data_IF_700603541931
#
_entry.id   IF_700603541931
#
_cell.length_a   1.000
_cell.length_b   1.000
_cell.length_c   1.000
_cell.angle_alpha   90.00
_cell.angle_beta   90.00
_cell.angle_gamma   90.00
#
_symmetry.space_group_name_H-M   'P 1'
#
loop_
_entity.id
_entity.type
_entity.pdbx_description
1 polymer ?
#
# COMPACT_ATOMS: atom_id res chain seq x y z
N UNK A 1 4.83 -42.00 51.87
CA UNK A 1 5.88 -40.79 52.23
C UNK A 1 6.61 -40.46 51.00
N UNK A 2 7.52 -41.26 50.13
CA UNK A 2 8.57 -41.22 49.26
C UNK A 2 7.86 -40.40 48.08
N UNK A 3 6.25 -40.67 47.54
CA UNK A 3 6.28 -40.28 46.50
C UNK A 3 5.33 -38.45 46.68
N UNK A 4 5.44 -38.11 48.01
CA UNK A 4 5.31 -36.94 48.08
C UNK A 4 6.20 -35.53 47.92
N UNK A 5 7.44 -36.10 48.43
CA UNK A 5 8.50 -35.69 47.80
C UNK A 5 9.15 -35.28 46.56
N UNK A 6 8.86 -36.51 46.26
CA UNK A 6 8.66 -36.02 44.65
C UNK A 6 7.87 -35.10 43.75
N UNK A 7 6.48 -35.60 44.07
CA UNK A 7 5.89 -34.56 43.32
C UNK A 7 6.09 -32.71 43.93
N UNK A 8 6.40 -32.40 45.00
CA UNK A 8 7.25 -31.38 45.49
C UNK A 8 8.23 -30.98 44.36
N UNK A 9 9.55 -31.62 44.78
CA UNK A 9 10.86 -31.97 43.68
C UNK A 9 10.04 -31.08 42.45
N UNK A 10 9.49 -31.94 41.78
CA UNK A 10 8.83 -31.73 40.55
C UNK A 10 8.16 -30.11 40.24
N UNK A 11 7.19 -29.85 41.24
CA UNK A 11 6.81 -28.29 41.42
C UNK A 11 7.64 -27.48 41.68
N UNK A 12 8.80 -27.48 42.44
CA UNK A 12 9.93 -26.76 42.55
C UNK A 12 10.69 -26.71 41.90
N UNK A 13 11.13 -27.91 41.03
CA UNK A 13 11.67 -27.45 39.35
C UNK A 13 10.94 -26.39 38.19
N UNK A 14 9.96 -26.47 38.41
CA UNK A 14 8.59 -26.09 37.29
C UNK A 14 8.54 -24.62 37.94
N UNK A 15 8.69 -23.96 38.73
CA UNK A 15 8.91 -22.88 39.54
C UNK A 15 9.88 -21.79 38.92
N UNK A 16 11.33 -23.02 39.21
CA UNK A 16 12.24 -22.26 38.94
C UNK A 16 13.02 -21.89 37.78
N UNK A 17 12.31 -22.52 36.36
CA UNK A 17 12.40 -22.80 35.20
C UNK A 17 11.62 -21.54 34.57
N UNK A 18 10.19 -21.15 35.10
CA UNK A 18 9.19 -20.09 34.49
C UNK A 18 10.28 -18.29 35.13
N UNK A 19 10.88 -18.75 36.15
CA UNK A 19 11.49 -17.46 36.38
C UNK A 19 12.66 -16.31 35.41
N UNK A 20 13.11 -17.49 33.87
CA UNK A 20 14.40 -16.27 33.17
C UNK A 20 13.30 -16.52 32.00
N UNK A 21 12.22 -15.77 31.52
CA UNK A 21 12.06 -15.13 30.63
C UNK A 21 10.92 -13.65 31.14
N UNK A 22 11.01 -13.11 32.09
CA UNK A 22 10.47 -12.03 32.31
C UNK A 22 11.97 -10.32 32.35
N UNK A 23 12.15 -10.13 31.41
CA UNK A 23 12.87 -8.91 31.20
C UNK A 23 12.06 -7.97 30.63
N UNK A 24 11.79 -7.31 31.64
CA UNK A 24 11.01 -5.71 31.77
C UNK A 24 11.63 -4.89 31.00
N UNK A 25 11.70 -4.44 29.89
CA UNK A 25 12.15 -3.34 28.68
C UNK A 25 12.02 -2.14 29.22
N UNK A 26 12.62 -1.69 30.23
CA UNK A 26 12.88 -0.39 30.45
C UNK A 26 13.00 0.86 29.81
N UNK A 27 12.18 1.36 29.55
CA UNK A 27 12.05 2.91 28.66
C UNK A 27 12.72 3.77 28.88
N UNK A 28 14.42 3.64 28.54
CA UNK A 28 15.03 4.73 28.68
C UNK A 28 16.24 4.58 27.66
N UNK A 29 17.46 5.36 27.24
CA UNK A 29 18.75 5.57 26.22
C UNK A 29 18.22 5.19 25.26
N UNK A 30 17.87 5.62 24.18
CA UNK A 30 18.09 5.04 22.62
C UNK A 30 17.87 6.03 21.80
N UNK A 31 17.93 7.16 22.15
CA UNK A 31 17.50 8.68 22.01
C UNK A 31 18.55 9.45 21.35
N UNK A 32 19.26 8.72 20.15
CA UNK A 32 19.94 9.61 19.36
C UNK A 32 20.27 9.13 17.98
N UNK A 33 20.49 9.69 16.68
CA UNK A 33 21.26 9.51 15.53
C UNK A 33 20.45 8.25 14.81
N UNK A 34 19.63 8.41 14.56
CA UNK A 34 18.37 8.06 12.97
C UNK A 34 18.06 8.78 12.39
N UNK A 35 19.09 9.68 11.82
CA UNK A 35 18.42 11.29 11.04
C UNK A 35 17.40 10.67 9.65
N UNK A 36 16.20 10.86 9.21
CA UNK A 36 15.34 11.21 8.83
C UNK A 36 15.37 10.78 7.29
N UNK A 37 14.60 9.67 6.70
CA UNK A 37 14.26 9.48 5.76
C UNK A 37 12.36 9.37 5.54
N UNK A 38 11.99 10.82 5.55
CA UNK A 38 10.47 10.68 4.74
C UNK A 38 10.17 10.62 3.55
N UNK A 39 9.33 10.14 3.13
CA UNK A 39 9.18 8.95 1.99
C UNK A 39 7.97 9.21 1.36
N UNK A 40 7.90 9.50 0.11
CA UNK A 40 7.86 9.49 -0.93
C UNK A 40 8.46 9.73 -2.25
N UNK A 41 8.22 9.46 -3.84
CA UNK A 41 9.33 9.37 -4.71
C UNK A 41 9.79 10.56 -4.80
N UNK A 42 11.29 10.82 -4.89
CA UNK A 42 11.91 12.43 -4.42
C UNK A 42 12.24 13.02 -5.55
N UNK A 43 12.17 12.87 -7.08
CA UNK A 43 12.55 13.84 -7.79
C UNK A 43 11.41 13.60 -9.39
N UNK A 44 10.97 15.10 -9.97
CA UNK A 44 10.90 16.21 -9.62
C UNK A 44 9.83 16.38 -9.36
N UNK A 45 8.99 15.84 -10.18
CA UNK A 45 7.37 16.20 -10.17
C UNK A 45 6.33 15.33 -9.72
N UNK A 46 5.95 16.51 -8.52
CA UNK A 46 4.91 15.55 -7.67
C UNK A 46 3.59 16.51 -7.94
N UNK A 47 2.31 15.91 -7.62
CA UNK A 47 1.10 16.25 -7.46
C UNK A 47 0.93 16.99 -6.48
N UNK A 48 0.86 18.18 -6.60
CA UNK A 48 0.57 19.54 -5.72
C UNK A 48 -0.69 19.99 -5.34
N UNK A 49 -1.29 19.70 -6.43
CA UNK A 49 -3.37 19.58 -5.72
C UNK A 49 -3.45 18.14 -5.64
N UNK A 50 -4.18 18.50 -4.42
CA UNK A 50 -5.06 17.15 -3.80
C UNK A 50 -6.28 17.13 -4.97
N UNK A 51 -6.76 18.21 -5.83
CA UNK A 51 -7.58 18.08 -6.83
C UNK A 51 -7.08 18.21 -8.07
N UNK A 52 -7.24 16.88 -8.74
CA UNK A 52 -7.20 16.18 -9.92
C UNK A 52 -8.29 16.62 -10.98
N UNK A 53 -8.01 17.00 -11.97
CA UNK A 53 -8.48 16.90 -12.68
C UNK A 53 -8.31 15.64 -13.98
N UNK A 54 -9.46 15.34 -14.66
CA UNK A 54 -8.80 14.23 -15.09
C UNK A 54 -10.32 14.07 -16.59
N UNK A 55 -9.71 13.63 -17.66
CA UNK A 55 -10.90 13.40 -18.67
C UNK A 55 -10.64 12.15 -19.45
N UNK A 56 -11.65 11.63 -20.00
CA UNK A 56 -11.94 10.44 -20.31
C UNK A 56 -12.44 9.95 -22.08
N UNK A 57 -11.73 9.51 -22.73
CA UNK A 57 -11.69 9.58 -24.18
C UNK A 57 -12.77 8.43 -24.42
N UNK A 58 -13.62 8.78 -25.87
CA UNK A 58 -14.74 8.13 -26.46
C UNK A 58 -14.52 6.26 -26.70
N UNK A 59 -15.14 5.39 -25.98
CA UNK A 59 -14.78 4.16 -26.35
C UNK A 59 -14.42 3.77 -25.09
N UNK A 60 -13.94 4.59 -23.76
CA UNK A 60 -13.87 3.80 -22.85
C UNK A 60 -14.97 3.97 -21.69
N UNK A 61 -14.80 2.95 -21.00
CA UNK A 61 -16.23 3.08 -19.54
C UNK A 61 -15.64 3.74 -18.42
N UNK A 62 -16.33 4.80 -18.75
CA UNK A 62 -16.31 6.21 -17.55
C UNK A 62 -16.64 5.74 -16.46
N UNK A 63 -17.89 4.95 -16.02
CA UNK A 63 -17.96 4.06 -14.81
C UNK A 63 -17.05 3.80 -14.18
N UNK A 64 -16.60 2.58 -14.65
CA UNK A 64 -15.07 1.80 -14.33
C UNK A 64 -14.27 2.77 -13.86
N UNK A 65 -14.12 3.73 -15.03
CA UNK A 65 -12.78 4.81 -14.63
C UNK A 65 -13.67 5.69 -12.78
N UNK A 66 -14.44 5.99 -13.30
CA UNK A 66 -14.70 6.80 -11.99
C UNK A 66 -14.66 6.01 -10.30
N UNK A 67 -15.67 4.27 -10.33
CA UNK A 67 -15.35 3.21 -9.58
C UNK A 67 -13.75 3.48 -9.23
N UNK A 68 -13.26 3.16 -9.94
CA UNK A 68 -11.45 3.36 -9.60
C UNK A 68 -11.04 4.46 -8.68
N UNK A 69 -11.41 5.75 -8.90
CA UNK A 69 -10.87 6.83 -8.58
C UNK A 69 -11.69 6.87 -7.11
N UNK A 70 -13.17 6.59 -7.27
CA UNK A 70 -14.31 7.02 -6.18
C UNK A 70 -13.46 6.14 -4.84
N UNK A 71 -13.00 4.90 -4.87
CA UNK A 71 -12.17 4.29 -3.78
C UNK A 71 -10.97 4.51 -3.70
N UNK A 72 -10.44 5.67 -4.22
CA UNK A 72 -8.94 6.53 -3.42
C UNK A 72 -9.71 7.56 -2.64
N UNK A 73 -10.83 8.23 -3.39
CA UNK A 73 -11.35 9.52 -2.76
C UNK A 73 -12.19 9.39 -1.66
N UNK A 74 -12.77 8.52 -1.16
CA UNK A 74 -13.24 7.92 -0.07
C UNK A 74 -12.47 8.27 0.89
N UNK A 75 -11.46 7.66 0.78
CA UNK A 75 -11.03 7.84 2.24
C UNK A 75 -9.22 8.28 2.15
N UNK A 76 -9.23 9.23 1.04
CA UNK A 76 -8.05 10.22 1.53
C UNK A 76 -8.83 11.70 1.17
N UNK A 77 -7.67 12.60 1.09
CA UNK A 77 -7.70 14.60 0.20
C UNK A 77 -8.08 14.48 -0.89
N UNK A 78 -7.68 13.07 -1.83
CA UNK A 78 -8.00 13.42 -3.03
C UNK A 78 -9.33 13.35 -3.36
N UNK A 79 -9.08 14.63 -4.58
CA UNK A 79 -10.59 14.51 -5.35
C UNK A 79 -10.21 14.25 -7.04
N UNK A 80 -11.03 14.23 -7.62
CA UNK A 80 -11.21 13.88 -9.26
C UNK A 80 -11.99 14.60 -10.07
N UNK A 81 -11.53 15.51 -10.82
CA UNK A 81 -12.63 16.75 -11.25
C UNK A 81 -12.78 16.27 -12.87
N UNK A 82 -13.72 15.72 -13.47
CA UNK A 82 -13.91 15.51 -14.93
C UNK A 82 -14.27 16.17 -15.76
N UNK A 83 -13.32 16.99 -16.58
CA UNK A 83 -13.15 17.89 -17.41
C UNK A 83 -13.72 16.92 -18.69
N UNK A 84 -15.32 17.57 -19.29
CA UNK A 84 -16.15 16.89 -20.72
C UNK A 84 -15.37 18.42 -21.96
N UNK A 85 -15.31 19.09 -21.79
CA UNK A 85 -14.80 20.36 -22.82
C UNK A 85 -13.48 20.07 -23.27
N UNK A 86 -12.70 20.12 -24.68
CA UNK A 86 -11.93 19.90 -25.52
C UNK A 86 -11.03 20.89 -25.68
N UNK A 87 -11.85 22.61 -25.45
CA UNK A 87 -11.22 23.75 -24.69
C UNK A 87 -10.66 23.60 -23.46
N UNK A 88 -11.29 23.14 -22.57
CA UNK A 88 -10.54 23.22 -21.01
C UNK A 88 -9.99 22.04 -20.96
N UNK A 89 -9.62 21.13 -21.34
CA UNK A 89 -8.79 19.92 -21.51
C UNK A 89 -7.50 20.55 -22.14
N UNK A 90 -7.57 21.37 -23.00
CA UNK A 90 -6.34 22.48 -23.92
C UNK A 90 -5.63 23.54 -22.24
N UNK A 91 -6.50 23.77 -21.40
CA UNK A 91 -6.08 24.60 -20.70
C UNK A 91 -5.51 24.58 -19.22
N UNK A 92 -5.45 22.67 -19.16
CA UNK A 92 -5.20 22.10 -18.01
C UNK A 92 -3.83 21.95 -18.30
N UNK A 93 -2.70 22.22 -17.19
CA UNK A 93 -1.14 22.22 -17.08
C UNK A 93 -0.91 20.48 -16.60
N UNK A 94 -1.61 20.13 -16.24
CA UNK A 94 -1.44 19.11 -14.96
C UNK A 94 -3.00 18.42 -15.39
N UNK A 95 -3.12 17.11 -15.32
CA UNK A 95 -4.38 16.28 -14.87
C UNK A 95 -4.24 14.75 -15.73
N UNK A 96 -5.06 13.99 -15.53
CA UNK A 96 -4.89 12.32 -15.91
C UNK A 96 -5.84 12.48 -17.28
N UNK A 97 -5.64 11.82 -18.55
CA UNK A 97 -5.87 11.66 -19.53
C UNK A 97 -5.89 10.40 -20.01
N UNK A 98 -7.45 9.42 -19.75
CA UNK A 98 -7.66 8.52 -20.11
C UNK A 98 -7.14 8.05 -21.39
N UNK A 99 -7.14 7.12 -22.62
CA UNK A 99 -7.06 7.13 -23.87
C UNK A 99 -7.21 5.72 -23.97
N UNK A 100 -7.71 5.31 -25.04
CA UNK A 100 -7.81 4.14 -25.84
C UNK A 100 -5.96 3.48 -26.21
N UNK A 101 -5.79 2.55 -26.40
CA UNK A 101 -4.67 1.64 -26.58
C UNK A 101 -4.19 0.41 -26.78
N UNK A 102 -3.19 -0.26 -26.93
CA UNK A 102 -2.99 -1.29 -26.99
C UNK A 102 -2.47 -2.01 -25.69
N UNK A 103 -1.67 -1.85 -25.09
CA UNK A 103 -1.29 -2.26 -23.58
C UNK A 103 -2.09 -1.46 -22.58
N UNK A 104 -2.28 -2.13 -21.26
CA UNK A 104 -2.54 -1.03 -20.26
C UNK A 104 -1.87 -0.66 -19.69
N UNK A 105 -1.44 0.68 -19.28
CA UNK A 105 -0.10 1.52 -18.82
C UNK A 105 -0.22 3.18 -18.04
N UNK A 106 0.91 3.00 -17.37
CA UNK A 106 0.56 4.95 -16.76
C UNK A 106 1.98 5.10 -16.48
N UNK A 107 2.46 6.65 -16.65
CA UNK A 107 3.66 6.99 -16.33
C UNK A 107 3.62 6.67 -14.30
N UNK A 108 4.76 6.78 -14.26
CA UNK A 108 4.59 6.99 -12.77
C UNK A 108 4.98 8.28 -12.14
N UNK A 109 3.90 8.49 -11.59
CA UNK A 109 4.03 9.78 -10.88
C UNK A 109 3.63 11.49 -12.17
N UNK A 110 3.50 12.55 -11.35
CA UNK A 110 3.19 13.29 -12.23
C UNK A 110 4.51 13.40 -13.77
N UNK A 111 3.97 13.43 -14.35
CA UNK A 111 5.01 13.94 -15.92
C UNK A 111 5.31 15.06 -15.58
N UNK A 112 6.91 15.81 -16.07
CA UNK A 112 7.48 16.35 -16.01
C UNK A 112 6.83 17.70 -16.95
N UNK A 113 6.89 18.87 -16.33
CA UNK A 113 6.57 20.48 -17.18
C UNK A 113 4.96 20.11 -17.25
N UNK A 114 4.45 21.19 -18.03
CA UNK A 114 3.05 21.50 -18.28
C UNK A 114 2.53 19.99 -19.47
N UNK A 115 1.47 19.23 -18.69
CA UNK A 115 2.00 17.95 -19.40
C UNK A 115 0.65 17.36 -18.35
N UNK A 116 -0.15 16.40 -19.57
CA UNK A 116 -1.27 15.20 -18.75
C UNK A 116 -0.11 14.23 -18.67
N UNK A 117 -1.03 13.46 -17.77
CA UNK A 117 -0.56 12.10 -17.06
C UNK A 117 -1.59 11.13 -18.71
N UNK A 118 -0.82 10.56 -19.71
CA UNK A 118 -2.24 9.88 -20.55
C UNK A 118 -2.03 8.30 -19.51
N UNK A 119 -3.00 7.59 -19.51
CA UNK A 119 -3.07 6.75 -18.73
C UNK A 119 -3.78 5.97 -20.09
N UNK A 120 -3.06 4.86 -20.61
CA UNK A 120 -3.26 3.68 -21.48
C UNK A 120 -4.22 2.74 -21.40
N UNK A 121 -5.29 2.90 -21.71
CA UNK A 121 -6.38 1.49 -21.50
C UNK A 121 -6.70 0.57 -22.86
N UNK A 122 -6.14 -0.60 -22.26
CA UNK A 122 -6.41 -1.83 -23.54
C UNK A 122 -7.76 -2.47 -23.20
N UNK A 123 -8.34 -3.02 -24.09
CA UNK A 123 -9.55 -4.12 -23.90
C UNK A 123 -10.08 -5.03 -22.93
N UNK A 124 -9.02 -5.46 -22.44
CA UNK A 124 -8.72 -6.60 -21.08
C UNK A 124 -8.80 -5.52 -19.78
N UNK A 125 -8.79 -3.85 -19.72
CA UNK A 125 -8.71 -3.15 -18.74
C UNK A 125 -10.11 -2.26 -18.60
N UNK A 126 -10.90 -2.06 -20.06
CA UNK A 126 -11.74 -1.16 -19.76
C UNK A 126 -13.01 -1.83 -19.17
N UNK A 127 -13.43 -2.88 -18.34
CA UNK A 127 -14.49 -2.99 -17.50
C UNK A 127 -13.52 -3.34 -15.87
N UNK A 128 -12.18 -3.33 -16.07
CA UNK A 128 -11.74 -3.90 -15.07
C UNK A 128 -11.29 -3.06 -13.70
N UNK A 129 -12.47 -2.52 -12.75
CA UNK A 129 -12.01 -1.38 -12.10
C UNK A 129 -10.66 -2.14 -11.28
N UNK A 130 -10.05 -3.00 -10.56
CA UNK A 130 -8.87 -3.33 -10.23
C UNK A 130 -7.56 -2.89 -11.11
N UNK A 131 -7.60 -3.36 -12.33
CA UNK A 131 -6.91 -2.84 -13.15
C UNK A 131 -6.63 -1.30 -13.73
N UNK A 132 -7.75 -0.92 -13.34
CA UNK A 132 -8.12 0.92 -13.62
C UNK A 132 -7.30 1.63 -12.62
N UNK A 133 -7.46 0.90 -11.10
CA UNK A 133 -7.31 1.32 -9.77
C UNK A 133 -5.77 1.43 -9.56
N UNK A 134 -4.95 0.39 -9.99
CA UNK A 134 -3.40 0.36 -10.72
C UNK A 134 -2.77 1.29 -10.99
N UNK A 135 -3.80 1.56 -11.57
CA UNK A 135 -2.94 2.25 -13.52
C UNK A 135 -3.11 4.27 -13.00
N UNK A 136 -4.08 4.37 -11.94
CA UNK A 136 -4.30 5.43 -10.81
C UNK A 136 -3.08 5.70 -10.07
N UNK A 137 -3.01 4.85 -9.21
CA UNK A 137 -2.05 4.75 -8.08
C UNK A 137 -0.74 4.88 -8.64
N UNK A 138 -0.21 4.19 -9.80
CA UNK A 138 0.79 4.36 -10.50
C UNK A 138 1.32 5.82 -10.98
N UNK A 139 -0.15 6.45 -11.50
CA UNK A 139 -0.26 7.60 -11.73
C UNK A 139 0.14 8.99 -10.59
N UNK A 140 -0.34 8.22 -9.95
CA UNK A 140 -0.08 9.08 -8.14
C UNK A 140 1.37 8.70 -7.99
N UNK A 141 1.47 8.12 -8.52
CA UNK A 141 3.55 7.73 -8.16
C UNK A 141 4.01 6.07 -6.76
N UNK A 142 2.74 5.85 -6.48
CA UNK A 142 2.43 4.62 -5.98
C UNK A 142 3.65 3.65 -6.73
N UNK A 143 4.40 2.52 -6.30
CA UNK A 143 4.81 1.64 -7.10
C UNK A 143 4.66 0.69 -6.31
N UNK A 144 4.88 -0.06 -7.21
CA UNK A 144 4.70 -1.63 -6.46
C UNK A 144 5.55 -2.13 -5.32
N UNK A 145 5.12 -2.91 -4.55
CA UNK A 145 5.75 -2.95 -3.37
C UNK A 145 7.13 -4.10 -3.89
N UNK A 146 6.99 -5.09 -4.72
CA UNK A 146 8.42 -5.94 -5.19
C UNK A 146 9.07 -4.67 -6.06
N UNK A 147 9.10 -3.24 -6.12
CA UNK A 147 9.88 -2.54 -6.85
C UNK A 147 10.45 -1.83 -5.64
N UNK A 148 10.46 -1.99 -4.14
CA UNK A 148 11.13 -1.21 -3.08
C UNK A 148 12.39 -1.57 -3.03
N UNK A 149 13.16 -0.64 -2.63
CA UNK A 149 15.06 -0.77 -1.86
C UNK A 149 15.04 -1.89 -0.73
N UNK A 150 13.75 -1.47 0.06
CA UNK A 150 14.10 -2.45 0.90
C UNK A 150 13.40 -4.46 1.07
N UNK A 151 13.03 -4.71 -0.40
CA UNK A 151 11.90 -5.73 -0.43
C UNK A 151 12.79 -7.03 -0.04
N UNK A 152 14.00 -7.16 -0.06
CA UNK A 152 14.64 -8.22 -0.23
C UNK A 152 14.72 -8.76 1.25
N UNK A 153 14.28 -7.90 2.27
CA UNK A 153 14.13 -8.50 3.65
C UNK A 153 12.81 -9.77 3.88
N UNK A 154 11.97 -9.12 2.78
CA UNK A 154 10.54 -9.97 2.84
C UNK A 154 10.69 -10.52 1.55
N UNK A 155 10.69 -10.86 0.72
CA UNK A 155 10.03 -11.23 -0.48
C UNK A 155 12.12 -12.04 -1.06
N UNK A 156 11.89 -13.02 -1.43
CA UNK A 156 12.74 -13.41 -2.10
C UNK A 156 12.31 -13.71 -3.85
N UNK A 157 12.83 -13.15 -4.96
CA UNK A 157 12.51 -12.87 -5.92
C UNK A 157 13.63 -14.08 -7.07
N UNK A 158 13.28 -15.34 -7.62
CA UNK A 158 14.20 -15.59 -8.23
C UNK A 158 14.28 -15.23 -9.75
N UNK A 159 15.37 -13.91 -9.77
CA UNK A 159 15.79 -13.20 -10.98
C UNK A 159 15.79 -13.97 -12.93
N UNK A 160 16.89 -14.73 -12.09
CA UNK A 160 17.50 -15.95 -12.94
C UNK A 160 16.37 -16.49 -14.07
N UNK A 161 15.56 -17.20 -13.33
CA UNK A 161 14.33 -18.38 -14.09
C UNK A 161 13.56 -16.97 -14.94
N UNK A 162 13.31 -15.53 -14.09
CA UNK A 162 12.62 -14.53 -14.85
C UNK A 162 13.02 -13.95 -16.27
N UNK A 163 14.76 -14.30 -16.25
CA UNK A 163 15.31 -13.36 -17.04
C UNK A 163 15.57 -14.71 -18.57
N UNK A 164 15.97 -15.80 -18.09
CA UNK A 164 15.88 -16.77 -18.88
C UNK A 164 14.58 -17.32 -19.76
N UNK A 165 13.55 -17.11 -19.45
CA UNK A 165 12.71 -17.65 -20.37
C UNK A 165 11.65 -16.38 -20.33
N UNK A 166 12.12 -14.79 -20.67
CA UNK A 166 11.47 -13.72 -20.88
C UNK A 166 12.15 -11.89 -20.95
N UNK A 167 11.56 -12.08 -22.39
CA UNK A 167 12.11 -10.84 -23.02
C UNK A 167 12.00 -9.60 -21.66
N UNK A 168 13.19 -8.29 -22.24
CA UNK A 168 13.45 -7.10 -21.38
C UNK A 168 12.30 -6.55 -20.58
N UNK A 169 11.04 -6.36 -20.83
CA UNK A 169 9.85 -5.78 -20.55
C UNK A 169 9.01 -6.36 -19.01
N UNK A 170 10.04 -7.33 -18.76
CA UNK A 170 9.97 -7.87 -17.35
C UNK A 170 11.13 -7.79 -16.33
N UNK A 171 12.19 -7.47 -17.24
CA UNK A 171 13.53 -7.02 -16.11
C UNK A 171 13.25 -5.70 -15.34
N UNK A 172 12.34 -4.95 -16.45
CA UNK A 172 12.27 -3.46 -16.08
C UNK A 172 10.77 -3.85 -14.84
N UNK A 173 10.32 -4.22 -14.63
CA UNK A 173 9.16 -4.99 -13.64
C UNK A 173 9.66 -5.67 -12.56
N UNK A 174 10.46 -6.03 -12.41
CA UNK A 174 11.38 -6.67 -11.56
C UNK A 174 12.41 -5.38 -10.41
N UNK A 175 12.83 -4.35 -11.19
CA UNK A 175 13.77 -3.58 -10.98
C UNK A 175 13.54 -2.96 -9.59
N UNK A 176 14.57 -2.80 -8.87
CA UNK A 176 14.41 -2.33 -7.71
C UNK A 176 14.76 -0.56 -7.46
N UNK A 177 14.09 0.25 -7.13
CA UNK A 177 14.42 1.53 -7.07
C UNK A 177 15.11 1.89 -6.17
N UNK A 178 16.02 2.90 -5.99
CA UNK A 178 17.06 2.99 -4.97
C UNK A 178 16.44 4.26 -3.68
N UNK A 179 17.60 3.81 -2.57
CA UNK A 179 16.85 4.56 -1.12
C UNK A 179 16.52 6.28 -1.42
N UNK A 180 17.31 6.74 -2.58
CA UNK A 180 17.21 8.01 -2.92
C UNK A 180 15.53 8.30 -3.34
N UNK A 181 15.58 7.16 -4.22
CA UNK A 181 14.06 7.80 -5.47
C UNK A 181 13.17 7.57 -4.30
N UNK A 182 12.81 5.89 -3.75
CA UNK A 182 11.77 5.50 -3.17
C UNK A 182 12.01 5.21 -1.57
N UNK A 183 10.51 5.58 -0.82
CA UNK A 183 10.36 6.20 -0.31
C UNK A 183 8.85 5.80 -0.07
N UNK A 184 7.92 5.05 0.64
CA UNK A 184 8.03 3.82 2.12
C UNK A 184 7.54 4.87 3.59
N UNK A 185 6.70 5.96 3.78
CA UNK A 185 6.08 6.64 4.83
C UNK A 185 6.86 6.62 6.42
N UNK A 186 8.26 5.29 6.79
CA UNK A 186 8.23 4.93 7.85
C UNK A 186 7.20 3.56 7.76
N UNK A 187 6.30 3.26 6.67
CA UNK A 187 5.20 1.89 6.77
C UNK A 187 5.83 1.19 6.20
N UNK A 188 5.87 0.26 7.09
CA UNK A 188 6.82 -1.50 7.21
C UNK A 188 6.18 -1.82 5.40
N UNK A 189 7.18 -3.05 4.87
CA UNK A 189 6.39 -3.77 3.82
C UNK A 189 5.35 -4.40 3.78
N UNK A 190 4.11 -4.45 2.68
CA UNK A 190 2.84 -5.08 3.24
C UNK A 190 2.48 -5.69 2.06
N UNK A 191 2.49 -6.81 2.31
CA UNK A 191 2.49 -8.09 1.74
C UNK A 191 0.83 -7.88 1.20
N UNK A 192 0.20 -7.54 2.05
CA UNK A 192 -1.67 -7.08 1.16
C UNK A 192 -1.90 -5.87 0.92
N UNK A 193 -0.83 -5.19 -0.13
CA UNK A 193 -1.12 -4.12 -0.18
C UNK A 193 -2.13 -4.45 -1.85
N UNK A 194 -2.59 -3.21 -1.80
CA UNK A 194 -3.01 -3.93 -3.50
C UNK A 194 -2.10 -3.54 -4.57
N UNK A 195 -0.89 -2.40 -4.51
CA UNK A 195 0.00 -2.69 -5.29
C UNK A 195 1.58 -4.04 -4.85
N UNK A 196 0.99 -4.68 -4.15
CA UNK A 196 1.71 -6.17 -4.43
C UNK A 196 1.40 -6.85 -5.45
N UNK A 197 2.42 -7.47 -6.01
CA UNK A 197 1.62 -8.87 -7.34
C UNK A 197 1.58 -9.73 -6.60
N UNK A 198 1.02 -10.74 -7.08
CA UNK A 198 0.70 -11.98 -6.67
C UNK A 198 1.89 -13.12 -6.75
N UNK A 199 2.48 -13.64 -5.57
CA UNK A 199 3.41 -14.78 -5.34
C UNK A 199 3.78 -16.19 -6.45
N UNK A 200 2.62 -16.45 -7.46
CA UNK A 200 2.11 -17.04 -8.86
C UNK A 200 3.07 -15.54 -9.87
N UNK A 201 3.16 -14.31 -9.57
CA UNK A 201 3.37 -13.44 -10.78
C UNK A 201 5.19 -13.60 -11.14
N UNK A 202 4.99 -13.77 -12.60
CA UNK A 202 6.43 -14.02 -13.43
C UNK A 202 6.66 -15.89 -13.30
N UNK A 203 5.57 -16.34 -13.05
CA UNK A 203 5.68 -17.96 -13.31
C UNK A 203 5.46 -18.28 -14.64
N UNK A 204 6.17 -19.42 -14.98
CA UNK A 204 6.25 -19.79 -15.99
C UNK A 204 6.06 -21.71 -15.52
N UNK A 205 5.43 -22.37 -16.06
CA UNK A 205 5.32 -23.93 -15.42
C UNK A 205 4.63 -23.77 -14.08
N UNK A 206 5.04 -25.19 -13.40
CA UNK A 206 4.67 -24.67 -12.30
C UNK A 206 5.72 -24.46 -10.96
N UNK A 207 6.65 -23.19 -11.25
CA UNK A 207 8.14 -22.68 -10.84
C UNK A 207 7.72 -21.72 -9.84
N UNK A 208 7.54 -21.78 -8.76
CA UNK A 208 7.38 -20.60 -7.65
C UNK A 208 8.57 -19.51 -7.72
N UNK A 209 8.23 -18.45 -8.27
CA UNK A 209 9.39 -17.33 -8.59
C UNK A 209 9.49 -15.81 -7.63
N UNK A 210 8.09 -15.87 -7.01
CA UNK A 210 7.90 -14.52 -5.66
C UNK A 210 8.09 -15.28 -4.82
N UNK A 211 8.19 -15.62 -3.45
CA UNK A 211 8.15 -15.65 -2.02
C UNK A 211 8.42 -14.67 -0.81
N UNK A 212 7.72 -14.84 0.13
CA UNK A 212 8.10 -14.42 1.41
C UNK A 212 9.33 -14.99 1.73
N UNK A 213 9.97 -14.17 2.44
CA UNK A 213 11.02 -14.77 3.85
C UNK A 213 10.83 -14.60 5.04
N UNK A 214 9.69 -14.63 5.12
CA UNK A 214 9.55 -14.24 6.91
C UNK A 214 8.56 -15.87 7.41
N UNK A 215 7.13 -15.86 6.41
CA UNK A 215 6.51 -17.04 6.44
C UNK A 215 5.93 -17.35 5.22
N UNK A 216 5.65 -18.62 4.73
CA UNK A 216 4.98 -18.81 3.60
C UNK A 216 3.19 -18.50 3.94
N UNK A 217 2.63 -18.41 4.70
CA UNK A 217 1.21 -17.87 4.66
C UNK A 217 1.18 -16.11 3.92
N UNK A 218 2.32 -15.83 3.86
CA UNK A 218 2.12 -14.62 3.41
C UNK A 218 1.76 -14.40 1.84
N UNK A 219 2.64 -15.43 0.91
CA UNK A 219 2.33 -15.54 0.06
C UNK A 219 0.89 -15.80 -0.64
N UNK A 220 -0.43 -16.27 0.04
CA UNK A 220 -1.59 -15.93 0.19
C UNK A 220 -2.08 -14.80 -0.18
N UNK A 221 -1.58 -13.56 0.95
CA UNK A 221 -1.86 -12.54 0.91
C UNK A 221 -1.39 -11.72 -0.34
N UNK A 222 -0.25 -12.23 -0.94
CA UNK A 222 -0.15 -11.30 -2.45
C UNK A 222 -0.93 -11.21 -3.45
N UNK A 223 -0.94 -9.33 -4.17
CA UNK A 223 -1.80 -9.59 -5.10
C UNK A 223 -3.59 -9.65 -4.91
N UNK A 224 -3.70 -9.42 -4.09
CA UNK A 224 -5.18 -8.78 -3.53
C UNK A 224 -5.93 -8.07 -4.51
N UNK A 225 -7.14 -7.76 -4.77
CA UNK A 225 -7.46 -6.99 -5.89
C UNK A 225 -8.75 -6.15 -5.40
N UNK A 226 -8.97 -6.34 -4.40
CA UNK A 226 -10.43 -6.23 -3.47
C UNK A 226 -10.55 -4.58 -3.13
N UNK A 227 -9.46 -4.14 -2.71
CA UNK A 227 -9.35 -2.79 -2.34
C UNK A 227 -8.01 -2.39 -1.66
N UNK A 228 -8.18 -0.94 -1.51
CA UNK A 228 -6.50 -0.57 -0.69
C UNK A 228 -6.39 -1.22 0.60
N UNK A 229 -5.50 -1.05 0.65
CA UNK A 229 -4.86 -1.66 2.79
C UNK A 229 -4.57 -0.85 3.31
N UNK A 230 -4.86 -0.68 4.74
CA UNK A 230 -4.21 0.16 5.67
C UNK A 230 -3.12 0.92 4.91
N UNK A 231 -1.87 0.08 4.51
CA UNK A 231 -0.85 0.58 4.32
C UNK A 231 -0.75 1.54 3.00
N UNK A 232 -1.22 1.01 1.98
CA UNK A 232 -2.32 2.16 0.75
C UNK A 232 -2.56 3.22 1.04
N UNK A 233 -3.59 3.27 2.05
CA UNK A 233 -4.56 4.49 2.01
C UNK A 233 -3.03 5.54 3.35
N UNK A 234 -2.90 4.78 4.12
CA UNK A 234 -1.63 5.54 5.67
C UNK A 234 -1.01 6.21 4.00
N UNK A 235 0.05 5.71 3.06
CA UNK A 235 0.98 6.14 1.94
C UNK A 235 0.31 7.38 1.49
N UNK A 236 -0.68 7.28 1.02
CA UNK A 236 -1.09 8.30 0.34
C UNK A 236 -2.24 9.25 0.85
N UNK A 237 -2.23 8.85 2.04
CA UNK A 237 -2.41 10.08 3.34
C UNK A 237 -1.55 10.70 3.45
N UNK A 238 -0.38 10.21 4.01
CA UNK A 238 1.06 10.79 4.21
C UNK A 238 1.56 11.88 3.12
N UNK A 239 0.80 11.44 2.22
CA UNK A 239 1.49 11.86 0.68
C UNK A 239 1.08 13.21 0.41
N UNK A 240 -0.38 12.77 -0.12
CA UNK A 240 -1.36 14.34 0.16
C UNK A 240 -1.64 15.00 0.77
N UNK A 241 -2.15 14.41 2.67
CA UNK A 241 -3.12 14.74 3.11
C UNK A 241 -2.53 15.55 4.23
N UNK A 242 -1.16 15.55 4.87
CA UNK A 242 -0.66 15.66 6.05
C UNK A 242 -0.95 17.23 6.01
N UNK A 243 -1.02 17.66 5.30
CA UNK A 243 -1.11 19.29 4.73
C UNK A 243 -2.67 19.96 5.10
N UNK A 244 -3.24 18.79 4.72
CA UNK A 244 -4.73 19.07 3.97
C UNK A 244 -5.28 18.96 6.08
N UNK A 245 -4.86 18.16 6.81
CA UNK A 245 -5.34 17.83 7.93
C UNK A 245 -4.96 18.55 9.13
N UNK A 246 -5.58 19.38 9.90
CA UNK A 246 -5.28 20.17 11.04
C UNK A 246 -6.10 19.60 12.17
N UNK A 247 -5.41 18.25 12.86
CA UNK A 247 -5.95 17.62 14.17
C UNK A 247 -6.31 18.74 15.44
N UNK A 248 -7.78 18.21 15.50
CA UNK A 248 -8.51 18.88 16.79
C UNK A 248 -7.73 18.24 18.17
N UNK A 249 -7.99 18.98 19.12
CA UNK A 249 -6.83 18.65 19.92
C UNK A 249 -7.01 17.42 21.22
N UNK A 250 -8.24 16.86 20.73
CA UNK A 250 -8.85 15.69 21.79
C UNK A 250 -8.62 14.36 20.47
N UNK A 251 -7.97 14.22 19.08
CA UNK A 251 -8.06 13.35 18.35
C UNK A 251 -7.47 12.38 18.12
N UNK A 252 -6.06 11.86 18.91
CA UNK A 252 -5.13 11.16 18.76
C UNK A 252 -5.61 9.17 18.15
N UNK A 253 -5.41 9.51 17.01
CA UNK A 253 -5.27 7.70 16.73
C UNK A 253 -4.55 6.84 17.37
N UNK A 254 -5.25 6.02 17.97
CA UNK A 254 -4.61 4.96 18.74
C UNK A 254 -4.18 3.73 17.58
N UNK A 255 -3.15 2.76 18.55
CA UNK A 255 -2.55 1.38 17.54
C UNK A 255 -2.07 1.78 16.04
N UNK A 256 -1.38 2.93 16.07
CA UNK A 256 -0.99 3.32 14.64
C UNK A 256 -1.49 4.06 13.43
N UNK A 257 -3.31 3.72 13.67
CA UNK A 257 -4.25 4.66 13.01
C UNK A 257 -4.36 6.31 12.59
N UNK A 258 -4.18 6.89 11.65
CA UNK A 258 -4.05 8.31 11.11
C UNK A 258 -5.47 8.66 10.90
N UNK A 259 -5.59 10.11 11.32
CA UNK A 259 -6.85 11.15 10.89
C UNK A 259 -7.31 10.66 9.71
N UNK A 260 -8.95 10.74 9.30
CA UNK A 260 -9.81 10.42 8.40
C UNK A 260 -9.72 11.85 7.87
N UNK A 261 -9.05 12.21 6.53
CA UNK A 261 -9.01 13.48 5.67
C UNK A 261 -9.86 14.43 5.89
N UNK A 262 -11.48 13.52 5.45
CA UNK A 262 -12.68 14.25 4.90
C UNK A 262 -13.21 14.24 5.91
N UNK A 263 -13.10 13.68 7.37
CA UNK A 263 -13.68 13.67 8.53
C UNK A 263 -12.76 13.60 9.70
N UNK A 264 -12.09 14.99 9.90
CA UNK A 264 -11.21 15.04 11.56
C UNK A 264 -11.81 14.35 12.71
N UNK A 265 -13.38 14.21 13.04
CA UNK A 265 -13.59 13.47 14.20
C UNK A 265 -13.25 12.11 13.91
N UNK A 266 -12.86 11.22 12.97
CA UNK A 266 -12.62 9.72 13.22
C UNK A 266 -11.23 9.82 12.39
N UNK A 267 -10.77 8.20 13.01
CA UNK A 267 -9.58 7.91 12.42
C UNK A 267 -9.69 6.46 11.25
N UNK A 268 -9.27 7.08 10.65
CA UNK A 268 -8.83 5.54 9.72
C UNK A 268 -8.04 4.11 10.46
N UNK A 269 -8.29 3.46 10.57
CA UNK A 269 -7.80 2.20 11.27
C UNK A 269 -7.18 1.09 10.80
N UNK A 270 -6.28 0.25 11.53
CA UNK A 270 -5.70 -0.59 10.67
C UNK A 270 -6.73 -1.84 10.78
N UNK A 271 -6.68 -3.29 10.77
CA UNK A 271 -7.43 -4.44 10.43
C UNK A 271 -7.56 -5.13 12.13
N UNK A 272 -8.74 -5.07 12.44
CA UNK A 272 -8.99 -5.58 13.83
C UNK A 272 -9.00 -4.46 14.96
N UNK A 273 -9.24 -3.36 14.50
CA UNK A 273 -9.13 -2.17 15.47
C UNK A 273 -10.41 -1.33 15.39
N UNK A 274 -11.03 -0.82 15.96
CA UNK A 274 -12.55 0.08 15.97
C UNK A 274 -12.81 1.36 15.91
N UNK A 275 -13.41 1.77 15.07
CA UNK A 275 -13.79 3.47 15.19
C UNK A 275 -14.07 3.71 16.46
N UNK A 276 -14.14 4.99 16.78
CA UNK A 276 -13.63 6.53 15.93
C UNK A 276 -12.54 6.67 16.21
N UNK A 277 -11.62 6.39 17.21
CA UNK A 277 -10.48 6.34 17.52
C UNK A 277 -8.85 4.94 17.49
N UNK A 278 -9.02 3.92 16.98
CA UNK A 278 -8.95 2.77 16.75
C UNK A 278 -8.19 2.59 18.38
N UNK A 279 -8.58 2.58 18.97
CA UNK A 279 -8.54 2.38 20.95
C UNK A 279 -8.70 1.10 21.01
N UNK A 280 -10.15 0.50 20.65
CA UNK A 280 -10.56 -0.84 20.89
C UNK A 280 -10.53 -1.82 19.60
N UNK A 281 -10.44 -2.96 19.94
CA UNK A 281 -11.04 -3.67 18.90
C UNK A 281 -12.16 -3.77 18.34
N UNK A 282 -12.12 -3.84 16.90
CA UNK A 282 -13.04 -4.13 15.96
C UNK A 282 -14.48 -5.28 16.43
N UNK A 283 -15.68 -4.81 16.55
CA UNK A 283 -16.80 -5.89 16.76
C UNK A 283 -16.26 -7.17 16.16
N UNK A 284 -15.61 -7.91 16.24
CA UNK A 284 -16.50 -9.06 14.93
C UNK A 284 -17.46 -9.27 14.50
N UNK A 285 -17.88 -9.35 13.05
CA UNK A 285 -19.04 -10.29 12.69
C UNK A 285 -19.17 -11.05 12.98
N UNK A 286 -20.75 -11.39 13.91
CA UNK A 286 -20.94 -12.82 14.45
C UNK A 286 -20.96 -14.13 13.30
N UNK A 287 -21.01 -13.50 11.59
CA UNK A 287 -20.10 -14.74 10.50
C UNK A 287 -19.26 -15.21 11.62
N UNK A 288 -18.21 -14.59 12.27
CA UNK A 288 -17.02 -15.80 12.52
C UNK A 288 -16.72 -16.33 13.57
N UNK A 289 -18.20 -17.03 14.03
CA UNK A 289 -18.22 -17.94 14.99
C UNK A 289 -18.53 -19.28 14.56
N UNK A 290 -18.75 -19.47 13.07
CA UNK A 290 -19.23 -20.73 12.51
C UNK A 290 -18.21 -21.46 11.32
N UNK A 291 -17.53 -21.77 11.85
CA UNK A 291 -16.12 -22.58 11.62
C UNK A 291 -15.11 -23.57 12.16
#
# INVERSE_FOLDING_TARGET
MRNILAILLIFILCFFENKVYSKKVSSTTLSTEIEKKVSTRKYPSRWTSTNISYSVEKGLNASVIYKAMKKISERSCLTFVRVYNKSELKKLEAGLRFVNGTKCSAHLGKVRGKKLNNISIAEGCKTSVPKILTLVLQSLGVINQINRPDRDHYISLNLEKISQERNKSVTIQTTKFNSSQVLTYNIGYDYHSFMHLKSNAFRNNNTTTLNSTIISQYNDMMGQQVDLSFADLKLLNYHFCNKTVKPKKRNVCQNGGFIHPKNTSRCICPNGFGLPYCAKLSKNSDKCNNK
#
